data_IF_467391587832
#
_entry.id   IF_467391587832
#
_cell.length_a   1.000
_cell.length_b   1.000
_cell.length_c   1.000
_cell.angle_alpha   90.00
_cell.angle_beta   90.00
_cell.angle_gamma   90.00
#
_symmetry.space_group_name_H-M   'P 1'
#
loop_
_entity.id
_entity.type
_entity.pdbx_description
1 polymer ?
#
# COMPACT_ATOMS: atom_id res chain seq x y z
N UNK A 1 4.73 -0.44 -46.44
CA UNK A 1 3.85 0.03 -46.13
C UNK A 1 3.54 1.20 -45.11
N UNK A 2 3.18 2.92 -46.06
CA UNK A 2 2.71 3.86 -45.37
C UNK A 2 1.52 3.66 -44.78
N UNK A 3 0.75 4.54 -44.01
CA UNK A 3 0.02 4.99 -43.13
C UNK A 3 -0.42 6.16 -43.00
N UNK A 4 -1.01 7.28 -43.46
CA UNK A 4 -1.12 8.43 -42.97
C UNK A 4 -2.57 8.99 -42.90
N UNK A 5 -2.51 9.82 -42.12
CA UNK A 5 -4.50 10.46 -42.17
C UNK A 5 -3.83 11.41 -42.01
N UNK A 6 -5.10 12.78 -42.38
CA UNK A 6 -5.43 13.75 -42.38
C UNK A 6 -5.45 14.39 -40.83
N UNK A 7 -5.76 15.38 -40.89
CA UNK A 7 -5.80 16.00 -39.52
C UNK A 7 -7.46 15.39 -38.81
N UNK A 8 -7.50 14.77 -37.74
CA UNK A 8 -8.93 14.56 -37.17
C UNK A 8 -9.30 13.32 -37.45
N UNK A 9 -8.56 12.09 -37.28
CA UNK A 9 -9.31 10.98 -37.81
C UNK A 9 -10.34 10.60 -36.65
N UNK A 10 -11.66 10.04 -37.22
CA UNK A 10 -12.46 9.51 -35.78
C UNK A 10 -12.12 8.19 -35.49
N UNK A 11 -11.62 8.03 -34.11
CA UNK A 11 -11.52 6.50 -33.53
C UNK A 11 -12.65 5.52 -33.60
N UNK A 12 -14.01 6.27 -33.09
CA UNK A 12 -15.00 5.10 -33.44
C UNK A 12 -15.45 4.69 -34.98
N UNK A 13 -15.32 5.62 -35.77
CA UNK A 13 -15.33 4.84 -37.10
C UNK A 13 -14.37 4.20 -37.78
N UNK A 14 -13.41 4.49 -37.01
CA UNK A 14 -11.67 3.44 -37.61
C UNK A 14 -11.88 2.20 -36.77
N UNK A 15 -12.30 1.69 -35.58
CA UNK A 15 -12.67 0.61 -35.05
C UNK A 15 -13.29 -0.49 -35.98
N UNK A 16 -14.29 -0.45 -36.26
CA UNK A 16 -15.17 -1.13 -37.19
C UNK A 16 -14.35 -1.73 -38.35
N UNK A 17 -13.62 -0.58 -39.17
CA UNK A 17 -12.63 -0.88 -40.05
C UNK A 17 -11.82 -1.63 -40.00
N UNK A 18 -11.05 -1.59 -38.55
CA UNK A 18 -9.88 -2.38 -38.40
C UNK A 18 -10.29 -3.73 -37.96
N UNK A 19 -11.37 -3.72 -37.47
CA UNK A 19 -11.80 -5.19 -37.12
C UNK A 19 -12.45 -5.88 -38.44
N UNK A 20 -13.01 -5.52 -39.33
CA UNK A 20 -13.29 -6.14 -40.84
C UNK A 20 -11.53 -6.44 -41.11
N UNK A 21 -10.78 -5.65 -41.45
CA UNK A 21 -8.88 -5.28 -42.16
C UNK A 21 -8.69 -6.70 -41.56
N UNK A 22 -9.03 -6.61 -39.64
CA UNK A 22 -8.81 -7.87 -38.74
C UNK A 22 -9.29 -9.74 -39.37
N UNK A 23 -10.16 -9.41 -39.36
CA UNK A 23 -11.20 -10.75 -39.86
C UNK A 23 -11.04 -11.24 -41.80
N UNK A 24 -10.26 -10.47 -42.52
CA UNK A 24 -10.08 -10.46 -43.59
C UNK A 24 -8.55 -11.39 -43.77
N UNK A 25 -7.38 -10.48 -42.92
CA UNK A 25 -5.97 -10.87 -42.57
C UNK A 25 -5.71 -11.59 -41.48
N UNK A 26 -6.73 -11.92 -40.79
CA UNK A 26 -6.56 -13.15 -39.97
C UNK A 26 -5.51 -12.37 -38.32
N UNK A 27 -5.33 -11.49 -38.61
CA UNK A 27 -4.04 -11.02 -37.22
C UNK A 27 -4.88 -10.58 -35.83
N UNK A 28 -3.84 -10.85 -35.07
CA UNK A 28 -4.29 -10.83 -33.75
C UNK A 28 -4.66 -9.25 -33.33
N UNK A 29 -5.70 -8.58 -32.40
CA UNK A 29 -5.42 -7.36 -32.45
C UNK A 29 -5.65 -7.24 -30.82
N UNK A 30 -5.93 -8.07 -29.67
CA UNK A 30 -5.79 -8.18 -28.49
C UNK A 30 -4.96 -7.59 -27.91
N UNK A 31 -4.99 -6.81 -27.04
CA UNK A 31 -6.02 -6.58 -26.47
C UNK A 31 -7.42 -5.18 -26.92
N UNK A 32 -6.77 -4.69 -28.48
CA UNK A 32 -7.77 -3.79 -28.39
C UNK A 32 -9.06 -3.91 -29.13
N UNK A 33 -9.59 -4.81 -29.10
CA UNK A 33 -10.87 -5.48 -29.48
C UNK A 33 -11.44 -5.77 -28.65
N UNK A 34 -11.00 -5.14 -27.38
CA UNK A 34 -11.73 -5.59 -26.15
C UNK A 34 -11.70 -3.98 -25.62
N UNK A 35 -10.87 -2.77 -26.15
CA UNK A 35 -11.61 -1.70 -25.88
C UNK A 35 -12.73 -0.95 -26.75
N UNK A 36 -13.46 0.04 -25.62
CA UNK A 36 -14.06 0.98 -26.75
C UNK A 36 -13.48 2.36 -26.82
N UNK A 37 -12.72 2.70 -27.85
CA UNK A 37 -12.04 3.78 -27.86
C UNK A 37 -12.90 4.71 -29.05
N UNK A 38 -12.96 6.29 -28.05
CA UNK A 38 -13.93 7.47 -29.02
C UNK A 38 -12.83 8.78 -28.72
N UNK A 39 -12.79 9.26 -29.75
CA UNK A 39 -12.17 11.06 -29.87
C UNK A 39 -11.77 10.60 -31.23
N UNK A 40 -10.43 11.73 -31.02
CA UNK A 40 -9.97 12.39 -32.72
C UNK A 40 -8.40 11.93 -32.48
N UNK A 41 -7.92 12.05 -33.51
CA UNK A 41 -6.85 12.11 -33.51
C UNK A 41 -6.06 12.18 -35.07
N UNK A 42 -4.79 11.86 -35.04
CA UNK A 42 -3.82 11.82 -36.47
C UNK A 42 -3.26 10.68 -36.27
N UNK A 43 -2.77 10.06 -37.27
CA UNK A 43 -1.55 8.58 -37.45
C UNK A 43 -0.50 8.94 -38.28
N UNK A 44 0.65 8.69 -38.23
CA UNK A 44 1.57 8.42 -39.43
C UNK A 44 2.57 7.77 -39.07
N UNK A 45 2.10 6.29 -39.74
CA UNK A 45 2.98 5.21 -39.33
C UNK A 45 3.24 4.71 -40.60
N UNK A 46 4.87 4.15 -40.94
CA UNK A 46 5.52 3.72 -41.81
C UNK A 46 5.68 2.38 -41.12
N UNK A 47 5.00 0.84 -41.81
CA UNK A 47 5.00 -0.34 -41.69
C UNK A 47 6.03 -1.11 -42.51
N UNK A 48 7.16 -1.76 -41.92
CA UNK A 48 8.20 -2.59 -43.23
C UNK A 48 8.13 -4.41 -42.62
N UNK A 49 8.43 -5.03 -43.30
CA UNK A 49 8.47 -6.64 -42.90
C UNK A 49 7.62 -7.10 -42.98
N UNK A 50 7.97 -8.58 -42.32
CA UNK A 50 6.92 -9.69 -42.22
C UNK A 50 6.61 -9.67 -40.96
N UNK A 51 5.15 -10.36 -41.35
CA UNK A 51 4.14 -10.39 -39.82
C UNK A 51 5.11 -10.35 -38.74
N UNK A 52 6.10 -11.38 -38.98
CA UNK A 52 6.69 -12.41 -37.80
C UNK A 52 7.37 -10.84 -36.91
N UNK A 53 8.16 -10.09 -37.90
CA UNK A 53 9.39 -9.54 -37.58
C UNK A 53 9.03 -7.54 -38.48
N UNK A 54 7.76 -7.65 -37.77
CA UNK A 54 7.61 -6.67 -38.35
C UNK A 54 8.14 -5.29 -37.65
N UNK A 55 8.78 -4.02 -38.30
CA UNK A 55 8.80 -2.65 -37.72
C UNK A 55 8.31 -1.73 -38.25
N UNK A 56 7.31 -0.88 -37.12
CA UNK A 56 6.69 -0.53 -36.98
C UNK A 56 7.37 1.17 -36.60
N UNK A 57 7.24 2.35 -37.49
CA UNK A 57 8.04 3.50 -37.14
C UNK A 57 7.14 4.60 -37.36
N UNK A 58 6.80 5.70 -36.72
CA UNK A 58 5.91 6.53 -36.08
C UNK A 58 4.70 6.77 -34.95
N UNK A 59 3.92 7.62 -35.30
CA UNK A 59 2.79 7.39 -34.21
C UNK A 59 1.47 7.79 -33.93
N UNK A 60 0.90 7.44 -33.03
CA UNK A 60 -0.45 7.70 -33.14
C UNK A 60 -0.85 8.52 -32.34
N UNK A 61 -1.57 10.08 -32.37
CA UNK A 61 -1.57 11.16 -31.22
C UNK A 61 -3.30 11.14 -31.31
N UNK A 62 -3.33 11.14 -30.08
CA UNK A 62 -4.72 10.97 -29.46
C UNK A 62 -5.36 12.08 -28.88
N UNK A 63 -6.41 12.78 -29.16
CA UNK A 63 -6.77 13.95 -28.44
C UNK A 63 -8.52 14.15 -27.97
N UNK A 64 -8.32 14.39 -26.67
CA UNK A 64 -9.78 14.74 -25.83
C UNK A 64 -10.38 12.96 -26.22
N UNK A 65 -9.71 12.05 -26.01
CA UNK A 65 -10.03 10.61 -26.30
C UNK A 65 -10.96 10.30 -24.86
N UNK A 66 -11.55 9.30 -25.20
CA UNK A 66 -11.98 8.11 -24.34
C UNK A 66 -11.83 6.95 -24.53
N UNK A 67 -11.63 5.93 -23.55
CA UNK A 67 -11.38 4.90 -23.84
C UNK A 67 -11.73 3.65 -22.32
N UNK A 68 -12.51 3.01 -22.74
CA UNK A 68 -12.87 1.63 -21.93
C UNK A 68 -12.53 0.19 -21.98
N UNK A 69 -12.23 0.07 -21.06
CA UNK A 69 -11.60 -1.49 -21.01
C UNK A 69 -12.28 -2.48 -20.45
N UNK A 70 -12.79 -3.88 -20.73
CA UNK A 70 -14.11 -4.28 -20.12
C UNK A 70 -14.25 -4.91 -18.94
N UNK A 71 -12.78 -4.61 -18.71
CA UNK A 71 -12.62 -5.84 -17.02
C UNK A 71 -12.12 -4.46 -15.92
N UNK A 72 -12.05 -3.19 -16.19
CA UNK A 72 -11.30 -2.14 -15.54
C UNK A 72 -12.67 -1.08 -14.96
N UNK A 73 -12.76 -0.95 -14.28
CA UNK A 73 -13.98 0.08 -14.13
C UNK A 73 -13.64 1.60 -14.30
N UNK A 74 -15.12 2.21 -15.21
CA UNK A 74 -14.90 3.61 -15.45
C UNK A 74 -14.54 3.40 -16.89
N UNK A 75 -14.09 4.66 -17.17
CA UNK A 75 -13.87 4.87 -18.38
C UNK A 75 -12.23 6.09 -18.29
N UNK A 76 -11.46 6.24 -19.03
CA UNK A 76 -10.65 6.33 -18.96
C UNK A 76 -11.02 8.37 -19.75
N UNK A 77 -11.00 9.15 -19.37
CA UNK A 77 -11.63 10.36 -20.25
C UNK A 77 -10.29 11.41 -20.56
N UNK A 78 -10.66 12.46 -21.38
CA UNK A 78 -9.73 13.10 -21.94
C UNK A 78 -8.41 13.35 -21.94
N UNK A 79 -8.33 11.48 -22.48
CA UNK A 79 -6.89 11.03 -23.27
C UNK A 79 -6.56 11.89 -24.02
N UNK A 80 -5.25 12.16 -24.05
CA UNK A 80 -4.29 13.26 -24.73
C UNK A 80 -3.17 12.87 -24.66
N UNK A 81 -2.27 12.70 -25.74
CA UNK A 81 -0.64 12.69 -26.08
C UNK A 81 -0.48 11.91 -27.18
N UNK A 82 0.69 10.85 -27.02
CA UNK A 82 1.31 10.15 -28.47
C UNK A 82 1.41 8.92 -27.90
N UNK A 83 1.00 7.97 -28.84
CA UNK A 83 2.15 6.49 -28.96
C UNK A 83 2.60 6.48 -29.96
N UNK A 84 4.29 6.74 -30.03
CA UNK A 84 5.00 6.32 -30.69
C UNK A 84 5.71 4.86 -30.74
N UNK A 85 6.20 4.87 -32.34
CA UNK A 85 6.34 3.38 -32.58
C UNK A 85 7.57 3.36 -33.07
N UNK A 86 8.68 2.85 -32.32
CA UNK A 86 10.53 2.83 -32.76
C UNK A 86 10.77 1.25 -33.14
N UNK A 87 10.61 0.57 -34.21
CA UNK A 87 11.07 -0.31 -34.45
C UNK A 87 9.72 -1.36 -33.75
N UNK A 88 10.16 -2.08 -32.98
CA UNK A 88 9.11 -2.79 -32.24
C UNK A 88 8.86 -2.30 -31.22
N UNK A 89 9.35 -1.35 -30.61
CA UNK A 89 9.02 -1.02 -29.11
C UNK A 89 7.52 0.15 -29.36
N UNK A 90 6.72 0.71 -28.97
CA UNK A 90 5.67 1.64 -28.54
C UNK A 90 6.07 2.15 -27.46
N UNK A 91 6.46 3.56 -27.10
CA UNK A 91 6.10 4.32 -26.52
C UNK A 91 5.31 5.09 -26.31
N UNK A 92 4.63 5.45 -24.57
CA UNK A 92 3.83 6.07 -24.05
C UNK A 92 4.62 7.53 -23.80
N UNK A 93 3.90 8.31 -24.73
CA UNK A 93 4.84 10.12 -24.83
C UNK A 93 4.13 10.90 -24.60
N UNK A 94 4.21 11.81 -23.82
CA UNK A 94 2.89 12.92 -23.30
C UNK A 94 1.80 12.45 -22.74
N UNK A 95 1.56 11.04 -22.58
CA UNK A 95 -0.02 10.35 -22.85
C UNK A 95 -0.51 10.65 -21.57
N UNK A 96 -1.51 11.10 -21.17
CA UNK A 96 -2.36 11.99 -19.71
C UNK A 96 -3.57 11.37 -20.30
N UNK A 97 -4.27 10.71 -19.00
CA UNK A 97 -5.84 10.59 -19.13
C UNK A 97 -6.10 10.58 -17.50
N UNK A 98 -7.49 10.77 -17.40
CA UNK A 98 -8.43 10.30 -15.88
C UNK A 98 -9.24 9.24 -15.95
N UNK A 99 -9.40 8.64 -14.61
CA UNK A 99 -10.45 7.91 -14.75
C UNK A 99 -11.28 8.15 -13.26
N UNK A 100 -12.46 8.54 -13.31
CA UNK A 100 -13.49 9.21 -12.26
C UNK A 100 -12.63 10.05 -11.90
N UNK A 101 -12.01 10.95 -12.56
CA UNK A 101 -11.09 12.05 -12.04
C UNK A 101 -9.65 11.88 -11.58
N UNK A 102 -9.28 10.50 -11.24
CA UNK A 102 -8.10 10.20 -10.95
C UNK A 102 -7.22 10.45 -11.76
N UNK A 103 -5.96 11.23 -12.33
CA UNK A 103 -5.25 11.87 -12.97
C UNK A 103 -4.28 10.53 -13.49
N UNK A 104 -4.13 10.16 -14.28
CA UNK A 104 -3.17 8.51 -15.14
C UNK A 104 -2.34 9.20 -16.01
N UNK A 105 -0.65 8.93 -15.51
CA UNK A 105 0.47 9.24 -16.64
C UNK A 105 1.25 8.18 -16.77
N UNK A 106 0.49 7.38 -17.84
CA UNK A 106 1.50 6.19 -18.38
C UNK A 106 2.66 6.76 -18.80
N UNK A 107 3.80 6.26 -18.83
CA UNK A 107 5.26 6.78 -19.46
C UNK A 107 6.60 5.20 -19.48
N UNK A 108 7.43 5.01 -20.57
CA UNK A 108 7.85 3.65 -20.89
C UNK A 108 7.70 3.42 -22.28
N UNK A 109 7.88 1.88 -22.42
CA UNK A 109 7.52 1.50 -23.29
C UNK A 109 7.02 0.14 -22.99
N UNK A 110 6.21 -0.48 -24.53
CA UNK A 110 5.61 -1.79 -24.45
C UNK A 110 6.16 -2.42 -25.66
N UNK A 111 6.66 -3.67 -26.13
CA UNK A 111 6.90 -4.02 -27.65
C UNK A 111 5.89 -4.77 -28.20
N UNK A 112 5.89 -4.44 -29.59
CA UNK A 112 4.50 -5.49 -30.44
C UNK A 112 5.00 -6.99 -29.53
N UNK A 113 5.99 -7.45 -29.62
CA UNK A 113 5.77 -9.41 -28.66
C UNK A 113 6.00 -9.12 -27.48
N UNK A 114 4.90 -7.82 -27.29
CA UNK A 114 3.94 -8.39 -25.20
C UNK A 114 5.15 -7.96 -24.12
N UNK A 115 5.93 -8.13 -24.78
CA UNK A 115 7.39 -7.11 -22.85
C UNK A 115 7.14 -6.08 -22.80
N UNK A 116 6.64 -5.06 -21.60
CA UNK A 116 6.66 -4.50 -21.26
C UNK A 116 7.67 -3.72 -20.56
N UNK A 117 8.29 -2.80 -20.13
CA UNK A 117 8.40 -1.63 -19.22
C UNK A 117 7.78 0.07 -18.96
N UNK A 118 6.84 -0.24 -17.99
CA UNK A 118 5.47 0.52 -17.73
C UNK A 118 5.86 1.05 -16.70
N UNK A 119 5.94 2.67 -16.31
CA UNK A 119 5.30 3.48 -15.34
C UNK A 119 4.39 3.83 -15.26
N UNK A 120 2.94 3.57 -14.16
CA UNK A 120 1.90 4.13 -14.34
C UNK A 120 2.06 5.08 -13.27
N UNK A 121 1.78 6.34 -13.35
CA UNK A 121 1.95 7.52 -12.10
C UNK A 121 0.70 8.27 -11.95
N UNK A 122 -0.07 8.03 -10.83
CA UNK A 122 -0.99 8.81 -10.04
C UNK A 122 -0.70 9.46 -9.22
N UNK A 123 -0.49 11.00 -9.52
CA UNK A 123 -0.28 11.92 -8.56
C UNK A 123 -1.84 12.36 -7.64
N UNK A 124 -1.17 12.95 -6.41
CA UNK A 124 -2.68 13.43 -5.82
C UNK A 124 -3.94 12.27 -5.76
N UNK A 125 -4.19 10.72 -6.35
CA UNK A 125 -4.66 9.60 -6.19
C UNK A 125 -5.71 10.29 -4.53
N UNK A 126 -6.94 10.19 -4.59
CA UNK A 126 -8.39 10.18 -3.84
C UNK A 126 -8.06 8.82 -3.93
N UNK A 127 -7.81 8.45 -2.81
CA UNK A 127 -7.35 7.01 -1.69
C UNK A 127 -9.02 5.95 -1.61
N UNK A 128 -10.23 6.97 -1.87
CA UNK A 128 -11.26 6.28 -1.80
C UNK A 128 -12.13 5.82 -3.19
N UNK A 129 -11.79 7.19 -4.07
CA UNK A 129 -11.66 7.03 -5.05
C UNK A 129 -10.60 5.67 -5.93
N UNK A 130 -9.89 5.47 -5.68
CA UNK A 130 -8.89 4.36 -5.69
C UNK A 130 -9.40 3.12 -5.69
N UNK A 131 -9.90 2.71 -4.32
CA UNK A 131 -10.29 2.04 -3.57
C UNK A 131 -11.63 1.47 -4.22
N UNK A 132 -12.25 2.23 -4.28
CA UNK A 132 -13.88 2.03 -5.22
C UNK A 132 -13.60 1.41 -6.71
N UNK A 133 -12.28 2.07 -7.31
CA UNK A 133 -11.87 2.20 -8.60
C UNK A 133 -11.05 0.35 -8.64
N UNK A 134 -10.44 -0.50 -7.39
CA UNK A 134 -10.19 -2.18 -7.49
C UNK A 134 -11.40 -2.23 -7.69
N UNK A 135 -12.00 -1.72 -6.38
CA UNK A 135 -13.18 -2.93 -6.33
C UNK A 135 -14.10 -2.66 -7.43
N UNK A 136 -14.65 -2.39 -8.35
CA UNK A 136 -15.43 -2.42 -9.56
C UNK A 136 -14.77 -2.81 -10.67
N UNK A 137 -13.25 -2.98 -10.57
CA UNK A 137 -12.17 -3.55 -11.63
C UNK A 137 -12.55 -4.99 -11.00
N UNK A 138 -13.28 -5.91 -12.15
CA UNK A 138 -12.85 -7.70 -12.17
C UNK A 138 -11.52 -8.03 -12.51
N UNK A 139 -10.94 -7.61 -13.45
CA UNK A 139 -8.81 -7.60 -13.72
C UNK A 139 -8.45 -7.99 -12.73
N UNK A 140 -9.27 -6.92 -11.35
CA UNK A 140 -8.04 -6.43 -9.72
C UNK A 140 -8.36 -7.36 -9.06
N UNK A 141 -8.96 -8.40 -8.97
CA UNK A 141 -9.24 -9.47 -8.07
C UNK A 141 -8.57 -9.43 -6.92
N UNK A 142 -7.19 -9.92 -6.94
CA UNK A 142 -5.96 -10.74 -6.08
C UNK A 142 -6.21 -9.39 -5.21
N UNK A 143 -6.03 -7.83 -5.82
CA UNK A 143 -5.76 -7.07 -5.04
C UNK A 143 -6.65 -6.58 -3.95
N UNK A 144 -8.22 -7.15 -4.70
CA UNK A 144 -9.31 -6.41 -4.12
C UNK A 144 -9.53 -7.52 -2.56
N UNK A 145 -8.68 -8.78 -2.90
CA UNK A 145 -8.76 -9.71 -1.36
C UNK A 145 -7.28 -9.16 -0.70
N UNK A 146 -6.46 -8.19 -1.35
CA UNK A 146 -5.61 -7.78 -0.22
C UNK A 146 -6.47 -6.71 0.48
N UNK A 147 -7.32 -6.00 -0.13
CA UNK A 147 -7.36 -4.72 0.36
C UNK A 147 -8.51 -5.41 1.32
N UNK A 148 -9.72 -6.21 1.21
CA UNK A 148 -10.70 -6.54 2.07
C UNK A 148 -10.98 -6.46 3.72
N UNK A 149 -10.00 -6.06 4.31
CA UNK A 149 -10.29 -5.63 5.65
C UNK A 149 -9.75 -4.19 5.60
N UNK A 150 -9.51 -3.26 4.36
CA UNK A 150 -9.47 -1.79 4.82
C UNK A 150 -11.04 -1.68 4.89
N UNK A 151 -11.58 -0.89 5.90
CA UNK A 151 -12.50 -0.75 5.71
C UNK A 151 -13.46 0.38 4.93
N UNK A 152 -12.57 1.68 5.66
CA UNK A 152 -12.61 3.21 4.93
C UNK A 152 -11.26 3.68 4.99
N UNK A 153 -10.67 4.33 3.52
CA UNK A 153 -9.50 4.89 3.47
C UNK A 153 -10.20 6.52 2.62
N UNK A 154 -9.37 7.28 3.29
CA UNK A 154 -9.78 8.85 3.22
C UNK A 154 -8.06 9.70 2.89
N UNK A 155 -8.00 10.49 1.95
CA UNK A 155 -7.21 11.34 1.64
C UNK A 155 -6.66 11.32 0.73
N UNK A 156 -5.64 11.72 0.46
CA UNK A 156 -4.80 11.89 -1.04
C UNK A 156 -3.53 10.93 -1.14
N UNK A 157 -2.88 10.46 -1.77
CA UNK A 157 -1.30 9.46 -2.23
C UNK A 157 -1.12 10.33 -3.83
N UNK A 158 -0.05 10.29 -3.76
CA UNK A 158 1.13 9.87 -4.55
C UNK A 158 1.37 8.60 -4.82
N UNK A 159 0.99 8.20 -5.97
CA UNK A 159 0.95 6.51 -6.33
C UNK A 159 1.83 6.07 -7.54
N UNK A 160 2.79 5.00 -7.64
CA UNK A 160 3.44 4.94 -8.83
C UNK A 160 3.42 3.33 -8.74
N UNK A 161 2.80 2.79 -10.27
CA UNK A 161 3.43 1.44 -10.57
C UNK A 161 3.79 1.24 -11.67
N UNK A 162 4.97 0.21 -11.33
CA UNK A 162 5.76 -0.10 -12.03
C UNK A 162 5.69 -1.82 -13.02
N UNK A 163 5.41 -1.92 -14.25
CA UNK A 163 5.28 -2.89 -14.48
C UNK A 163 6.40 -3.32 -15.66
N UNK A 164 6.92 -4.52 -15.37
CA UNK A 164 8.06 -4.93 -16.11
C UNK A 164 8.56 -6.30 -16.35
N UNK A 165 8.67 -6.62 -17.70
CA UNK A 165 8.60 -7.99 -18.07
C UNK A 165 6.98 -8.63 -19.35
N UNK A 166 6.84 -9.60 -19.26
CA UNK A 166 5.48 -10.21 -20.09
C UNK A 166 4.71 -11.14 -19.44
N UNK A 167 3.32 -11.04 -20.28
CA UNK A 167 2.41 -11.76 -19.41
C UNK A 167 2.92 -13.10 -18.33
N UNK A 168 3.27 -13.54 -18.83
CA UNK A 168 3.91 -14.93 -17.94
C UNK A 168 4.95 -14.57 -16.84
N UNK A 169 5.69 -13.58 -16.83
CA UNK A 169 6.57 -13.51 -16.25
C UNK A 169 6.81 -11.95 -15.88
N UNK A 170 6.52 -11.46 -15.05
CA UNK A 170 5.96 -9.89 -14.96
C UNK A 170 6.29 -9.34 -13.80
N UNK A 171 7.27 -8.63 -13.14
CA UNK A 171 7.80 -7.91 -12.24
C UNK A 171 6.85 -6.36 -11.96
N UNK A 172 6.24 -6.49 -10.59
CA UNK A 172 5.47 -5.31 -10.43
C UNK A 172 6.11 -4.50 -9.00
N UNK A 173 6.55 -3.43 -9.20
CA UNK A 173 6.11 -2.48 -8.19
C UNK A 173 5.81 -1.58 -7.98
N UNK A 174 6.03 -0.96 -6.64
CA UNK A 174 5.16 0.41 -6.50
C UNK A 174 5.53 1.40 -5.53
N UNK A 175 4.96 2.30 -5.30
CA UNK A 175 5.12 3.42 -4.22
C UNK A 175 3.94 4.14 -4.37
N UNK A 176 3.45 4.23 -2.77
CA UNK A 176 2.29 4.53 -2.29
C UNK A 176 2.83 5.81 -0.99
N UNK A 177 3.05 6.89 -1.71
CA UNK A 177 3.45 8.07 -0.56
C UNK A 177 1.94 8.80 -0.05
N UNK A 178 1.53 8.48 1.48
CA UNK A 178 0.25 9.25 1.68
C UNK A 178 0.59 10.41 2.06
N UNK A 179 -0.33 10.97 1.97
CA UNK A 179 -0.26 12.76 2.33
C UNK A 179 -1.06 13.20 2.50
N UNK A 180 -1.38 12.74 4.36
CA UNK A 180 -2.37 12.63 5.20
C UNK A 180 -3.73 12.09 5.01
N UNK A 181 -3.76 10.78 5.14
CA UNK A 181 -4.39 10.05 4.97
C UNK A 181 -5.01 9.73 6.38
N UNK A 182 -6.31 8.57 6.07
CA UNK A 182 -6.86 8.20 7.18
C UNK A 182 -7.19 6.67 6.23
N UNK A 183 -6.85 5.78 7.77
CA UNK A 183 -7.29 4.28 7.36
C UNK A 183 -7.88 3.95 8.49
N UNK A 184 -9.10 3.27 8.91
CA UNK A 184 -9.58 2.28 8.97
C UNK A 184 -9.75 0.43 8.77
N UNK A 185 -9.00 -0.10 9.70
CA UNK A 185 -8.35 -1.45 9.73
C UNK A 185 -9.50 -2.50 10.33
N UNK A 186 -9.77 -3.48 9.64
CA UNK A 186 -10.79 -4.54 10.23
C UNK A 186 -9.94 -4.81 11.24
N UNK A 187 -10.90 -5.07 12.56
CA UNK A 187 -10.12 -5.85 13.82
C UNK A 187 -9.27 -5.10 14.39
N UNK A 188 -9.06 -3.73 14.47
CA UNK A 188 -8.42 -2.37 15.43
C UNK A 188 -9.57 -1.47 15.74
N UNK A 189 -9.81 -1.47 16.70
CA UNK A 189 -11.04 -0.50 17.28
C UNK A 189 -10.92 1.24 17.20
N UNK A 190 -10.00 1.57 16.42
CA UNK A 190 -9.79 3.24 16.47
C UNK A 190 -9.14 3.35 14.39
N UNK A 191 -9.34 3.99 13.84
CA UNK A 191 -8.80 4.19 12.63
C UNK A 191 -7.17 4.78 13.24
N UNK A 192 -6.49 4.90 12.25
CA UNK A 192 -4.98 5.56 11.80
C UNK A 192 -5.19 6.85 11.35
N UNK A 193 -5.11 7.69 11.53
CA UNK A 193 -5.60 9.34 10.85
C UNK A 193 -3.68 9.83 10.70
N UNK A 194 -4.22 11.44 10.17
CA UNK A 194 -2.62 12.14 9.70
C UNK A 194 -0.89 11.12 8.93
N UNK A 195 -1.89 9.72 8.35
CA UNK A 195 -0.81 9.04 8.07
C UNK A 195 0.20 9.82 6.79
N UNK A 196 1.17 9.67 7.50
CA UNK A 196 2.22 10.23 5.72
C UNK A 196 3.52 9.26 5.57
N UNK A 197 3.89 9.25 4.86
CA UNK A 197 5.54 8.48 4.35
C UNK A 197 5.07 7.68 3.65
N UNK A 198 6.16 6.76 3.21
CA UNK A 198 6.26 5.54 1.87
C UNK A 198 5.21 4.31 2.30
N UNK A 199 4.93 3.69 1.55
CA UNK A 199 4.97 1.83 1.21
C UNK A 199 5.23 1.84 0.33
N UNK A 200 6.78 1.07 -0.56
CA UNK A 200 6.79 0.53 -1.70
C UNK A 200 6.65 -1.03 -1.47
N UNK A 201 6.26 -1.38 -3.01
CA UNK A 201 6.14 -3.23 -2.55
C UNK A 201 7.22 -3.51 -4.07
N UNK A 202 7.95 -4.63 -3.51
CA UNK A 202 8.24 -5.40 -4.77
C UNK A 202 7.96 -6.64 -4.80
N UNK A 203 7.01 -6.87 -6.54
CA UNK A 203 6.36 -8.23 -6.66
C UNK A 203 4.99 -7.98 -5.09
N UNK A 204 4.48 -9.00 -4.33
CA UNK A 204 4.15 -9.11 -3.33
C UNK A 204 5.34 -8.79 -1.48
N UNK A 205 6.31 -8.35 -1.80
CA UNK A 205 7.01 -7.60 -0.09
C UNK A 205 6.85 -6.42 0.07
N UNK A 206 6.46 -5.92 1.13
CA UNK A 206 5.91 -4.86 1.68
C UNK A 206 7.03 -4.47 2.48
N UNK A 207 7.24 -2.97 1.91
CA UNK A 207 8.49 -2.46 2.65
C UNK A 207 7.52 -0.96 3.28
N UNK A 208 7.57 -0.57 4.64
CA UNK A 208 7.11 0.79 5.25
C UNK A 208 8.40 1.23 5.34
N UNK A 209 8.75 2.68 4.74
CA UNK A 209 9.23 4.14 4.86
C UNK A 209 9.27 4.83 5.74
N UNK A 210 9.35 4.87 6.91
CA UNK A 210 8.72 5.96 7.83
C UNK A 210 7.56 6.26 7.82
N UNK A 211 6.27 5.36 7.68
CA UNK A 211 4.73 5.80 7.77
C UNK A 211 5.03 6.06 9.42
N UNK A 212 4.21 7.65 9.54
CA UNK A 212 3.81 8.34 10.88
C UNK A 212 2.43 8.08 10.60
N UNK A 213 1.76 8.30 11.78
CA UNK A 213 0.37 8.46 11.88
C UNK A 213 0.12 8.86 13.18
N UNK A 214 -1.45 9.07 13.21
CA UNK A 214 -1.65 8.83 15.14
C UNK A 214 -2.98 7.96 15.26
N UNK A 215 -2.98 7.17 16.28
CA UNK A 215 -3.82 6.36 16.49
C UNK A 215 -4.75 6.89 17.82
N UNK A 216 -5.90 7.57 18.18
CA UNK A 216 -5.71 8.36 19.31
C UNK A 216 -4.90 9.67 18.90
N UNK A 217 -4.49 9.72 20.24
CA UNK A 217 -3.63 11.29 20.70
C UNK A 217 -2.19 10.77 20.36
N UNK A 218 -1.96 9.40 19.92
CA UNK A 218 -0.75 8.88 19.67
C UNK A 218 -0.30 8.98 18.58
N UNK A 219 1.09 9.71 18.53
CA UNK A 219 1.61 9.74 17.11
C UNK A 219 2.65 8.34 17.35
N UNK A 220 2.64 7.77 16.15
CA UNK A 220 3.67 5.82 16.15
C UNK A 220 4.04 6.19 14.79
N UNK A 221 5.28 6.09 14.60
CA UNK A 221 6.01 5.44 13.91
C UNK A 221 6.25 4.42 13.45
N UNK A 222 6.31 3.87 11.61
CA UNK A 222 6.65 2.23 11.87
C UNK A 222 7.21 2.22 10.67
N UNK A 223 8.40 1.08 10.67
CA UNK A 223 9.18 0.90 9.60
C UNK A 223 9.93 -0.47 8.85
N UNK A 224 10.05 -0.87 8.22
CA UNK A 224 10.69 -1.91 7.98
C UNK A 224 10.09 -3.28 6.96
N UNK A 225 9.64 -4.42 6.86
CA UNK A 225 9.51 -5.29 5.59
C UNK A 225 8.78 -6.46 6.36
N UNK A 226 7.88 -6.44 5.32
CA UNK A 226 6.54 -7.63 5.36
C UNK A 226 7.03 -8.80 4.13
N UNK A 227 7.73 -9.54 3.81
CA UNK A 227 7.59 -10.60 3.24
C UNK A 227 6.29 -11.40 2.86
N UNK A 228 5.57 -11.36 1.61
CA UNK A 228 4.27 -12.41 1.58
C UNK A 228 4.47 -13.69 1.35
N UNK A 229 5.37 -14.24 0.52
CA UNK A 229 6.11 -15.47 0.51
C UNK A 229 6.70 -16.05 1.18
N UNK A 230 8.16 -15.45 1.84
CA UNK A 230 8.96 -16.04 2.51
C UNK A 230 8.12 -15.96 3.87
N UNK A 231 6.90 -15.12 4.31
CA UNK A 231 6.47 -14.54 5.28
C UNK A 231 7.15 -13.83 6.89
N UNK A 232 8.46 -13.65 6.06
CA UNK A 232 9.35 -12.81 7.18
C UNK A 232 9.13 -11.48 7.75
N UNK A 233 9.05 -11.08 8.73
CA UNK A 233 9.08 -9.86 9.29
C UNK A 233 10.35 -9.16 9.69
N UNK A 234 10.69 -8.26 9.19
CA UNK A 234 11.85 -7.27 10.05
C UNK A 234 10.75 -5.71 9.68
N UNK A 235 10.17 -5.72 11.29
CA UNK A 235 9.19 -4.10 11.66
C UNK A 235 9.71 -3.48 13.02
N UNK A 236 9.98 -2.04 12.98
CA UNK A 236 10.00 -1.66 14.20
C UNK A 236 8.88 -0.32 14.12
N UNK A 237 8.69 -0.76 15.27
CA UNK A 237 7.47 0.31 15.80
C UNK A 237 7.40 1.18 16.56
N UNK A 238 7.50 2.60 16.54
CA UNK A 238 8.27 3.31 17.64
C UNK A 238 6.86 4.83 18.16
N UNK A 239 7.21 4.86 19.51
CA UNK A 239 6.50 5.88 19.80
C UNK A 239 7.84 7.19 20.74
N UNK A 240 7.45 8.08 20.45
CA UNK A 240 8.10 9.29 21.82
C UNK A 240 7.57 9.65 22.83
N UNK A 241 6.17 9.20 22.54
CA UNK A 241 5.37 9.48 23.77
C UNK A 241 4.06 9.37 23.38
N UNK A 242 3.78 8.23 24.17
CA UNK A 242 2.12 7.28 24.10
C UNK A 242 1.29 7.20 25.64
N UNK A 243 0.11 8.29 25.50
CA UNK A 243 -0.65 8.13 26.45
C UNK A 243 -0.80 6.59 26.78
N UNK A 244 -0.38 6.48 28.12
CA UNK A 244 -0.79 5.04 28.43
C UNK A 244 -2.48 4.25 28.47
N UNK A 245 -3.29 5.48 28.58
CA UNK A 245 -4.96 4.92 28.69
C UNK A 245 -5.43 5.11 27.64
N UNK A 246 -4.93 6.19 26.32
CA UNK A 246 -5.47 5.79 24.72
C UNK A 246 -4.68 4.43 24.20
N UNK A 247 -3.42 4.13 24.64
CA UNK A 247 -2.63 2.38 24.48
C UNK A 247 -3.97 1.78 24.66
N UNK A 248 -4.19 1.38 25.93
CA UNK A 248 -5.17 0.71 27.33
C UNK A 248 -6.63 0.26 26.16
N UNK A 249 -6.90 1.85 25.94
CA UNK A 249 -8.16 1.92 25.05
C UNK A 249 -8.11 0.81 23.81
N UNK A 250 -7.03 1.43 22.72
CA UNK A 250 -6.74 0.71 21.84
C UNK A 250 -7.03 -0.44 21.68
N UNK A 251 -5.77 -1.35 23.06
CA UNK A 251 -6.10 -2.63 22.94
C UNK A 251 -7.25 -3.00 23.18
N UNK A 252 -8.32 -2.84 24.23
CA UNK A 252 -9.52 -3.15 24.60
C UNK A 252 -10.67 -2.94 23.34
N UNK A 253 -10.17 -1.76 22.58
CA UNK A 253 -11.34 -2.09 21.45
C UNK A 253 -10.62 -2.73 19.88
N UNK A 254 -9.42 -3.11 20.45
CA UNK A 254 -8.96 -4.02 18.85
C UNK A 254 -8.92 -5.92 19.00
N UNK A 255 -10.11 -6.48 18.51
CA UNK A 255 -10.33 -7.93 18.35
C UNK A 255 -8.93 -8.74 17.82
N UNK A 256 -8.43 -7.89 16.73
CA UNK A 256 -7.11 -8.72 16.61
C UNK A 256 -5.95 -8.99 17.58
N UNK A 257 -6.40 -7.60 19.06
CA UNK A 257 -5.46 -8.19 19.86
C UNK A 257 -5.97 -8.72 21.32
N UNK A 258 -7.13 -9.71 20.90
CA UNK A 258 -8.15 -9.94 22.00
C UNK A 258 -6.94 -11.17 22.77
N UNK A 259 -5.78 -11.47 22.66
CA UNK A 259 -4.98 -12.14 24.12
C UNK A 259 -4.93 -10.86 24.76
N UNK A 260 -3.55 -9.61 23.97
CA UNK A 260 -3.44 -8.66 25.01
C UNK A 260 -4.65 -8.20 25.81
N UNK A 261 -6.12 -8.18 25.62
CA UNK A 261 -7.14 -7.65 26.16
C UNK A 261 -7.39 -8.29 27.26
N UNK A 262 -7.15 -10.01 27.50
CA UNK A 262 -6.95 -10.68 28.70
C UNK A 262 -6.07 -10.18 29.72
N UNK A 263 -4.68 -9.70 29.20
CA UNK A 263 -4.10 -8.80 30.27
C UNK A 263 -4.13 -7.94 30.44
N UNK A 264 -4.46 -6.76 29.55
CA UNK A 264 -4.77 -5.52 30.18
C UNK A 264 -6.01 -4.67 30.76
N UNK A 265 -7.06 -6.39 30.58
CA UNK A 265 -8.30 -5.90 31.24
C UNK A 265 -7.99 -6.04 33.06
N UNK A 266 -7.15 -6.50 33.66
CA UNK A 266 -6.82 -6.75 34.94
C UNK A 266 -6.23 -5.34 35.32
N UNK A 267 -5.63 -4.05 34.67
CA UNK A 267 -5.53 -3.13 35.16
C UNK A 267 -6.24 -1.82 35.13
N UNK A 268 -7.25 -2.18 36.11
CA UNK A 268 -8.43 -1.45 36.42
C UNK A 268 -8.26 0.28 36.02
N UNK A 269 -6.98 0.88 36.34
CA UNK A 269 -6.97 2.28 36.12
C UNK A 269 -5.79 2.02 35.51
N UNK A 270 -5.30 2.93 34.23
CA UNK A 270 -4.17 3.26 33.42
C UNK A 270 -3.88 4.66 33.43
N UNK A 271 -2.90 5.60 33.43
CA UNK A 271 -2.71 6.64 33.15
C UNK A 271 -1.08 7.48 33.07
N UNK A 272 -0.78 8.39 32.33
CA UNK A 272 0.08 8.75 31.99
C UNK A 272 0.73 8.32 31.08
N UNK A 273 2.05 8.85 30.86
CA UNK A 273 2.89 8.61 29.45
C UNK A 273 4.30 7.74 29.61
N UNK A 274 4.82 6.99 28.52
CA UNK A 274 5.70 6.21 28.25
C UNK A 274 6.43 6.68 26.27
N UNK A 275 7.96 6.21 26.15
CA UNK A 275 8.11 5.87 25.44
C UNK A 275 7.80 4.46 24.97
N UNK A 276 8.05 4.39 23.91
CA UNK A 276 7.98 2.64 23.69
C UNK A 276 8.64 2.56 21.96
N UNK A 277 9.27 1.28 21.78
CA UNK A 277 10.17 0.59 20.71
C UNK A 277 9.86 -1.10 20.86
N UNK A 278 8.73 -1.19 19.81
CA UNK A 278 8.67 -2.66 19.15
C UNK A 278 9.20 -3.22 17.80
N UNK A 279 9.88 -3.91 18.27
CA UNK A 279 10.74 -4.98 16.96
C UNK A 279 10.16 -5.84 16.83
N UNK A 280 9.71 -6.59 15.44
CA UNK A 280 9.55 -7.44 14.94
C UNK A 280 10.01 -7.81 14.19
N UNK A 281 10.33 -9.66 14.31
CA UNK A 281 11.68 -9.89 13.73
C UNK A 281 11.50 -11.32 13.67
N UNK A 282 11.33 -12.02 12.44
CA UNK A 282 10.95 -13.42 12.43
C UNK A 282 10.41 -13.97 11.38
N UNK A 283 9.33 -15.09 11.66
CA UNK A 283 8.37 -15.18 10.91
C UNK A 283 6.82 -15.15 11.43
N UNK A 284 6.03 -14.23 10.59
CA UNK A 284 4.39 -13.62 10.35
C UNK A 284 3.63 -15.01 11.21
N UNK A 285 3.92 -16.18 11.09
CA UNK A 285 2.88 -17.05 11.09
C UNK A 285 3.36 -17.94 12.60
N UNK A 286 4.38 -17.22 13.23
CA UNK A 286 5.27 -17.63 14.93
C UNK A 286 5.17 -16.21 15.02
N UNK A 287 5.53 -16.64 16.62
CA UNK A 287 5.95 -15.10 17.84
C UNK A 287 7.06 -15.00 17.30
N UNK A 288 6.84 -13.37 16.60
CA UNK A 288 7.80 -12.61 16.21
C UNK A 288 8.56 -11.41 17.19
N UNK A 289 8.12 -11.50 17.98
CA UNK A 289 8.02 -10.29 19.08
C UNK A 289 10.06 -10.80 19.42
N UNK A 290 10.75 -9.70 18.79
CA UNK A 290 12.27 -9.22 19.42
C UNK A 290 12.67 -8.78 20.20
N UNK A 291 12.09 -7.51 20.47
CA UNK A 291 12.12 -6.80 21.99
C UNK A 291 10.74 -5.94 21.52
N UNK A 292 10.65 -5.21 23.06
CA UNK A 292 9.75 -3.87 23.35
C UNK A 292 10.06 -3.59 24.31
N UNK A 293 10.04 -2.70 24.06
CA UNK A 293 11.23 -1.42 25.09
C UNK A 293 10.20 -0.37 25.80
N UNK A 294 10.05 -0.22 26.92
CA UNK A 294 9.36 0.98 27.27
C UNK A 294 10.37 1.90 28.25
N UNK A 295 10.57 2.99 27.82
CA UNK A 295 11.06 4.05 28.82
C UNK A 295 10.79 5.69 29.27
N UNK A 296 11.53 6.19 29.81
CA UNK A 296 10.67 7.68 30.37
C UNK A 296 9.03 7.55 30.79
N UNK A 297 9.38 6.77 31.39
CA UNK A 297 7.84 5.86 31.88
C UNK A 297 7.23 6.89 33.07
N UNK A 298 6.10 8.05 32.93
CA UNK A 298 5.77 8.81 34.15
C UNK A 298 3.88 8.15 34.10
N UNK A 299 4.07 6.77 34.75
CA UNK A 299 2.65 5.99 34.95
C UNK A 299 2.45 6.04 36.34
N UNK A 300 0.94 5.84 36.06
CA UNK A 300 -0.20 5.75 36.65
C UNK A 300 -1.02 4.24 36.72
N UNK A 301 -0.51 3.16 37.40
CA UNK A 301 -1.67 2.07 37.39
C UNK A 301 -1.82 1.35 38.33
N UNK A 302 -3.00 0.82 38.54
CA UNK A 302 -3.76 -0.42 39.47
C UNK A 302 -4.07 -1.19 38.50
N UNK A 303 -3.76 -2.66 39.43
CA UNK A 303 -3.84 -3.99 38.98
C UNK A 303 -4.65 -4.54 40.02
N UNK A 304 -5.85 -5.30 39.23
CA UNK A 304 -6.78 -5.96 40.26
C UNK A 304 -6.44 -6.86 41.38
N UNK A 305 -5.07 -7.43 41.32
CA UNK A 305 -4.29 -8.21 42.18
C UNK A 305 -3.57 -7.38 43.08
N UNK A 306 -3.56 -6.12 43.22
CA UNK A 306 -2.13 -5.54 43.93
C UNK A 306 -3.67 -4.52 44.76
N UNK A 307 -4.90 -4.01 44.41
CA UNK A 307 -5.58 -3.29 44.64
C UNK A 307 -5.07 -2.09 45.17
N UNK A 308 -3.92 -1.50 44.98
CA UNK A 308 -3.91 0.35 45.10
C UNK A 308 -2.76 0.40 43.75
N UNK A 309 -3.30 1.94 43.39
CA UNK A 309 -2.41 2.36 42.66
C UNK A 309 -0.92 2.64 42.49
N UNK A 310 0.35 2.29 41.46
CA UNK A 310 1.17 1.98 41.59
C UNK A 310 1.88 3.56 40.48
N UNK A 311 2.65 4.33 41.07
CA UNK A 311 3.34 5.34 40.46
C UNK A 311 4.19 5.02 40.03
N UNK A 312 5.03 5.25 38.46
CA UNK A 312 6.06 4.94 37.90
C UNK A 312 6.64 6.11 37.29
N UNK A 313 7.92 7.06 37.99
CA UNK A 313 8.04 8.15 37.59
C UNK A 313 9.77 7.95 36.87
N UNK A 314 10.32 6.64 36.62
CA UNK A 314 11.27 6.69 35.41
C UNK A 314 11.70 5.21 35.49
N UNK A 315 12.55 4.96 34.08
CA UNK A 315 13.16 3.63 34.42
C UNK A 315 13.06 2.82 33.31
N UNK A 316 13.28 1.87 32.81
CA UNK A 316 13.28 0.93 31.75
C UNK A 316 12.46 -0.58 31.91
N UNK A 317 11.83 -0.66 31.19
CA UNK A 317 11.39 -2.64 31.10
C UNK A 317 11.48 -2.73 29.71
N UNK A 318 12.53 -3.45 29.46
CA UNK A 318 12.46 -4.49 28.16
C UNK A 318 11.71 -5.64 27.96
N UNK A 319 11.46 -5.99 27.23
CA UNK A 319 10.63 -7.38 27.01
C UNK A 319 11.13 -8.22 25.82
N UNK A 320 11.41 -9.22 25.91
CA UNK A 320 11.49 -10.41 24.54
C UNK A 320 10.78 -11.16 24.53
N UNK A 321 11.05 -11.92 23.55
CA UNK A 321 10.15 -13.39 23.48
C UNK A 321 10.14 -14.03 24.68
N UNK A 322 11.92 -14.24 25.73
CA UNK A 322 12.21 -15.27 26.72
C UNK A 322 12.11 -14.43 28.11
N UNK A 323 12.56 -13.34 28.04
CA UNK A 323 13.08 -12.39 28.75
C UNK A 323 11.84 -11.16 29.20
N UNK A 324 11.85 -10.74 30.58
CA UNK A 324 11.40 -9.27 31.15
C UNK A 324 12.23 -9.24 32.10
N UNK A 325 13.11 -7.50 31.91
CA UNK A 325 13.87 -7.23 32.19
C UNK A 325 13.46 -5.25 32.56
N UNK A 326 13.52 -5.36 34.56
CA UNK A 326 13.56 -3.74 34.50
C UNK A 326 15.08 -3.13 35.20
N UNK A 327 15.57 -2.00 34.60
CA UNK A 327 16.37 -1.47 34.87
C UNK A 327 16.23 0.37 35.47
N UNK A 328 16.41 -0.14 37.07
CA UNK A 328 16.35 1.47 37.29
C UNK A 328 14.84 2.27 37.53
N UNK A 329 13.66 1.24 37.38
CA UNK A 329 12.44 1.14 38.09
C UNK A 329 11.88 2.09 39.40
N UNK A 330 11.84 3.19 39.47
CA UNK A 330 11.61 3.91 40.17
C UNK A 330 10.04 4.16 40.45
N UNK A 331 9.52 3.50 41.54
CA UNK A 331 8.14 3.61 41.60
C UNK A 331 7.60 3.77 43.51
N UNK A 332 6.02 4.43 43.16
CA UNK A 332 6.00 4.66 44.89
C UNK A 332 4.32 3.97 44.61
N UNK A 333 4.34 3.32 45.83
CA UNK A 333 3.11 2.67 46.28
C UNK A 333 2.47 3.62 47.57
N UNK A 334 1.19 4.07 47.48
CA UNK A 334 0.88 4.51 48.75
C UNK A 334 2.10 5.76 49.04
N UNK A 335 2.52 5.59 49.99
CA UNK A 335 3.60 7.02 50.64
C UNK A 335 5.61 6.07 50.59
N UNK A 336 5.17 5.08 50.03
CA UNK A 336 6.41 3.88 50.00
C UNK A 336 6.70 4.45 49.09
N UNK A 337 8.29 4.87 48.44
CA UNK A 337 9.13 4.96 47.74
C UNK A 337 9.66 3.36 47.66
N UNK A 338 9.71 3.39 46.50
CA UNK A 338 11.22 1.50 45.90
C UNK A 338 11.07 1.43 44.65
N UNK A 339 12.62 0.68 44.48
CA UNK A 339 13.11 0.82 43.29
C UNK A 339 12.87 -0.86 42.81
N UNK A 340 12.72 -1.31 41.18
CA UNK A 340 12.91 -2.27 40.92
C UNK A 340 13.63 -2.70 39.98
N UNK A 341 14.83 -3.54 39.89
CA UNK A 341 15.82 -3.89 39.14
C UNK A 341 15.56 -5.55 39.28
N UNK A 342 15.38 -5.96 37.97
CA UNK A 342 15.72 -7.76 37.81
C UNK A 342 15.61 -8.00 36.45
N UNK A 343 15.49 -9.47 36.50
CA UNK A 343 15.24 -10.06 35.19
C UNK A 343 14.71 -11.25 35.43
N UNK A 344 13.06 -11.41 34.37
CA UNK A 344 12.83 -12.65 34.60
C UNK A 344 12.73 -13.55 33.14
N UNK A 345 13.49 -14.64 33.43
CA UNK A 345 13.82 -15.62 31.95
C UNK A 345 12.97 -16.78 32.32
N UNK A 346 13.21 -17.26 30.72
CA UNK A 346 12.06 -19.10 30.46
C UNK A 346 10.61 -18.81 30.56
N UNK A 347 10.41 -17.10 30.31
CA UNK A 347 9.18 -17.31 29.87
C UNK A 347 8.14 -18.28 29.23
N UNK A 348 8.99 -18.67 28.01
CA UNK A 348 8.49 -19.41 26.92
C UNK A 348 8.11 -20.88 27.62
N UNK A 349 9.02 -21.45 28.77
CA UNK A 349 8.87 -22.76 29.23
C UNK A 349 7.52 -23.12 30.24
N UNK A 350 6.49 -21.69 30.51
CA UNK A 350 5.58 -22.01 31.49
C UNK A 350 4.38 -21.56 30.75
N UNK A 351 4.25 -21.92 29.39
CA UNK A 351 2.51 -21.96 28.59
C UNK A 351 2.81 -22.68 27.35
N UNK A 352 2.96 -23.71 28.47
CA UNK A 352 1.82 -25.33 27.50
C UNK A 352 0.81 -25.30 27.56
#
# INVERSE_FOLDING_TARGET
>A
MAISSTQNINFAKCLPVLLAVRDIFQFKLTPVTEMDIKGIGKTNLNIEGAFKDVTINGYVEVKNASVKYKTLAGSAENVNGKVKFVGEKVYYDDLIGFVDGIKLIPSGYSTLHGYSDVKLYMPQLDLKKGQKFVYGSPLLDEVQIALKDIIDIKGVADTAIFLKGTDKNLDSNGIIKFNDAFLKYKGYGEPFSKLKGQLRYKNEDIYFDNINGNVLENNVTVSGFVGALSKNIDMTISSKIVRLEDAKKFVMNSFLLAKSQKIVKDYTFVKGTAQFLLVLKGKSDQDCLKSLIFSNTDAVFENKQVGFPVKISQGVINITDDTVQTQGIQARAGNTDFTVQGKVSNLKANIK
#
